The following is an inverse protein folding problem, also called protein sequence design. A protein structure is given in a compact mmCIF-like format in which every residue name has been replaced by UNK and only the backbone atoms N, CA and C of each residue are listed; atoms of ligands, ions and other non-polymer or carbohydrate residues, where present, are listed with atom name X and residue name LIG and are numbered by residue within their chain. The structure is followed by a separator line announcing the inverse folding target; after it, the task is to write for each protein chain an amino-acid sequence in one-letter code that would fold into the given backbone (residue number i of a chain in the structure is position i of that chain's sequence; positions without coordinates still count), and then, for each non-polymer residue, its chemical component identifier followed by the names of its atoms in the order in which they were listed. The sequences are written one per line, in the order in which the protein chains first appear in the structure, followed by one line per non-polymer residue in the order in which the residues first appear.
data_IF_261058254049
#
_entry.id   IF_261058254049
#
_cell.length_a   1.000
_cell.length_b   1.000
_cell.length_c   1.000
_cell.angle_alpha   90.00
_cell.angle_beta   90.00
_cell.angle_gamma   90.00
#
_symmetry.space_group_name_H-M   'P 1'
#
loop_
_entity.id
_entity.type
_entity.pdbx_description
1 polymer ?
#
# COMPACT_ATOMS: atom_id res chain seq x y z
N UNK A 1 5.40 11.48 -1.21
CA UNK A 1 6.44 10.33 -1.74
C UNK A 1 6.32 9.69 -0.60
N UNK A 2 6.86 8.55 -1.37
CA UNK A 2 7.16 6.78 0.09
C UNK A 2 8.26 7.04 -0.11
N UNK A 3 8.77 6.86 1.22
CA UNK A 3 10.22 6.74 1.59
C UNK A 3 10.09 5.17 2.31
N UNK A 4 11.13 4.58 1.88
CA UNK A 4 11.31 3.21 2.67
C UNK A 4 12.44 3.46 3.04
N UNK A 5 12.34 3.44 4.69
CA UNK A 5 12.77 3.64 5.93
C UNK A 5 14.32 2.56 5.73
N UNK A 6 14.29 1.60 5.22
CA UNK A 6 14.96 0.42 4.88
C UNK A 6 14.69 -0.41 3.43
N UNK A 7 15.49 -1.01 2.59
CA UNK A 7 15.37 -1.89 1.63
C UNK A 7 14.38 -3.20 2.02
N UNK A 8 13.42 -3.54 1.25
CA UNK A 8 12.90 -4.75 1.13
C UNK A 8 13.63 -5.64 1.48
N UNK A 9 13.76 -6.78 2.09
CA UNK A 9 14.34 -7.71 2.16
C UNK A 9 13.88 -9.07 1.29
N UNK A 10 12.61 -8.63 0.37
CA UNK A 10 12.28 -9.79 -0.71
C UNK A 10 12.25 -8.51 -1.71
N UNK A 11 12.67 -8.86 -2.64
CA UNK A 11 11.93 -8.54 -4.29
C UNK A 11 11.55 -9.34 -5.19
N UNK A 12 10.86 -9.35 -6.16
CA UNK A 12 10.67 -10.26 -7.36
C UNK A 12 11.09 -10.45 -8.35
N UNK A 13 11.46 -11.28 -9.18
CA UNK A 13 12.46 -11.01 -9.87
C UNK A 13 11.54 -11.35 -10.76
N UNK A 14 10.68 -11.39 -11.46
CA UNK A 14 9.78 -11.16 -12.74
C UNK A 14 9.78 -12.73 -13.06
N UNK A 15 10.41 -13.50 -12.99
CA UNK A 15 9.99 -14.60 -13.59
C UNK A 15 9.66 -15.99 -12.74
N UNK A 16 9.63 -15.77 -11.33
CA UNK A 16 9.11 -16.65 -10.21
C UNK A 16 7.48 -16.05 -10.19
N UNK A 17 6.67 -17.19 -9.56
CA UNK A 17 5.60 -16.58 -8.81
C UNK A 17 5.68 -15.40 -7.88
N UNK A 18 4.77 -14.89 -7.76
CA UNK A 18 4.64 -13.42 -7.27
C UNK A 18 4.16 -13.79 -5.47
N UNK A 19 5.40 -13.69 -4.91
CA UNK A 19 5.86 -13.86 -3.00
C UNK A 19 4.20 -13.52 -2.35
N UNK A 20 3.60 -12.87 -3.18
CA UNK A 20 2.01 -11.75 -2.54
C UNK A 20 0.63 -12.06 -3.84
N UNK A 21 -0.15 -12.79 -3.12
CA UNK A 21 -1.41 -12.63 -4.04
C UNK A 21 -2.19 -11.30 -3.69
N UNK A 22 -3.39 -11.22 -4.71
CA UNK A 22 -4.25 -10.57 -4.39
C UNK A 22 -4.95 -10.08 -3.10
N UNK A 23 -4.89 -11.59 -2.72
CA UNK A 23 -6.24 -11.76 -1.64
C UNK A 23 -5.30 -11.19 -0.29
N UNK A 24 -3.80 -11.86 -0.35
CA UNK A 24 -2.84 -11.84 0.51
C UNK A 24 -2.79 -10.30 1.07
N UNK A 25 -2.72 -9.49 -0.30
CA UNK A 25 -2.52 -8.09 -0.01
C UNK A 25 -3.95 -7.15 0.26
N UNK A 26 -4.83 -7.69 -0.09
CA UNK A 26 -6.18 -7.39 0.51
C UNK A 26 -6.00 -7.24 2.06
N UNK A 27 -5.83 -8.40 2.60
CA UNK A 27 -5.98 -9.51 3.79
C UNK A 27 -4.99 -8.13 4.74
N UNK A 28 -4.42 -7.90 4.25
CA UNK A 28 -2.90 -6.76 4.96
C UNK A 28 -3.79 -5.35 5.04
N UNK A 29 -4.12 -4.64 3.77
CA UNK A 29 -4.71 -3.45 3.84
C UNK A 29 -6.55 -3.57 5.13
N UNK A 30 -6.92 -4.68 4.94
CA UNK A 30 -7.95 -4.43 5.62
C UNK A 30 -7.75 -4.64 7.13
N UNK A 31 -6.56 -5.56 7.54
CA UNK A 31 -5.53 -5.01 9.18
C UNK A 31 -4.95 -3.58 9.20
N UNK A 32 -4.27 -3.52 8.11
CA UNK A 32 -3.47 -1.97 8.20
C UNK A 32 -5.15 -1.26 8.63
N UNK A 33 -5.97 -0.91 7.85
CA UNK A 33 -7.60 -0.20 7.83
C UNK A 33 -8.06 0.10 8.93
N UNK A 34 -8.38 -1.39 9.84
CA UNK A 34 -8.80 -1.33 11.04
C UNK A 34 -8.26 -0.52 11.93
N UNK A 35 -6.58 -0.59 11.63
CA UNK A 35 -6.16 -0.03 13.10
C UNK A 35 -5.69 1.59 12.97
N UNK A 36 -5.65 2.38 11.88
CA UNK A 36 -5.37 3.62 10.83
C UNK A 36 -6.67 4.36 10.77
N UNK A 37 -8.01 3.85 10.22
CA UNK A 37 -9.08 4.53 10.27
C UNK A 37 -9.85 5.14 11.54
N UNK A 38 -10.33 6.31 11.29
CA UNK A 38 -11.28 6.53 12.81
C UNK A 38 -12.76 5.49 12.86
N UNK A 39 -13.17 5.66 14.40
CA UNK A 39 -14.03 4.38 14.04
C UNK A 39 -15.16 4.51 12.97
N UNK A 40 -15.49 5.76 12.83
CA UNK A 40 -16.68 5.41 12.07
C UNK A 40 -16.38 5.97 10.29
N UNK A 41 -15.00 5.67 10.11
CA UNK A 41 -14.64 5.39 8.51
C UNK A 41 -14.68 4.09 8.22
N UNK A 42 -14.90 3.64 6.87
CA UNK A 42 -14.55 2.50 6.32
C UNK A 42 -13.74 3.11 5.14
N UNK A 43 -13.05 1.37 4.82
CA UNK A 43 -12.15 1.71 3.43
C UNK A 43 -12.81 0.80 2.22
N UNK A 44 -12.59 1.31 1.25
CA UNK A 44 -13.15 0.22 0.35
C UNK A 44 -12.13 0.71 -0.80
N UNK A 45 -11.28 -1.23 -1.16
CA UNK A 45 -10.37 -1.02 -2.13
C UNK A 45 -11.16 -0.98 -3.88
N UNK A 46 -10.52 0.21 -4.54
CA UNK A 46 -10.24 0.03 -6.04
C UNK A 46 -9.84 -0.01 -6.92
N UNK A 47 -8.51 -0.50 -6.42
CA UNK A 47 -7.43 -1.23 -7.39
C UNK A 47 -6.25 -2.03 -6.82
N UNK A 48 -5.65 -2.75 -7.17
CA UNK A 48 -4.43 -3.28 -6.74
C UNK A 48 -3.43 -3.34 -8.01
N UNK A 49 -2.63 -2.72 -7.89
CA UNK A 49 -1.40 -2.33 -8.87
C UNK A 49 0.21 -3.21 -8.66
N UNK A 50 0.72 -4.30 -9.23
CA UNK A 50 1.91 -4.36 -8.85
C UNK A 50 2.56 -3.26 -9.55
N UNK A 51 3.65 -2.70 -8.74
CA UNK A 51 4.58 -1.67 -9.83
C UNK A 51 5.93 -1.69 -9.51
N UNK A 52 7.00 -1.85 -10.15
CA UNK A 52 8.34 -1.54 -9.66
C UNK A 52 8.96 0.34 -9.83
N UNK A 53 9.10 0.28 -8.63
CA UNK A 53 9.81 1.85 -8.20
C UNK A 53 11.11 1.79 -7.85
N UNK A 54 12.25 2.90 -8.49
CA UNK A 54 13.21 3.32 -7.83
C UNK A 54 13.15 4.37 -6.58
N UNK A 55 12.76 3.95 -5.64
CA UNK A 55 12.88 4.65 -4.40
C UNK A 55 14.27 5.46 -4.32
N UNK A 56 14.00 7.00 -3.82
CA UNK A 56 15.42 7.70 -3.86
C UNK A 56 16.14 7.25 -2.54
N UNK A 57 17.05 7.60 -2.33
CA UNK A 57 18.84 6.68 -1.35
C UNK A 57 18.95 5.65 -1.58
N UNK A 58 17.72 4.48 -2.59
CA UNK A 58 18.46 2.94 -2.73
C UNK A 58 19.09 2.75 -4.42
N UNK A 59 19.91 1.68 -4.48
CA UNK A 59 20.45 1.24 -5.61
C UNK A 59 20.05 0.54 -6.32
N UNK A 60 18.42 0.03 -5.97
CA UNK A 60 17.76 -1.18 -6.77
C UNK A 60 16.44 -0.40 -7.08
N UNK A 61 15.49 -1.26 -8.11
CA UNK A 61 14.23 -0.96 -7.98
C UNK A 61 13.43 -1.64 -7.59
N UNK A 62 12.59 -1.51 -6.66
CA UNK A 62 11.63 -2.88 -5.91
C UNK A 62 10.33 -2.77 -6.18
N UNK A 63 9.69 -3.83 -6.10
CA UNK A 63 8.26 -4.40 -6.82
C UNK A 63 7.44 -4.19 -5.32
N UNK A 64 6.62 -3.49 -5.46
CA UNK A 64 5.62 -3.32 -4.37
C UNK A 64 3.69 -3.03 -4.90
N UNK A 65 3.36 -3.08 -4.10
CA UNK A 65 1.63 -3.12 -4.34
C UNK A 65 1.15 -1.64 -4.03
N UNK A 66 0.61 -1.09 -4.97
CA UNK A 66 0.34 0.32 -4.63
C UNK A 66 -1.83 -0.23 -4.38
N UNK A 67 -2.31 0.03 -3.14
CA UNK A 67 -3.49 -0.07 -3.13
C UNK A 67 -4.39 1.69 -3.39
N UNK A 68 -4.84 1.60 -4.30
CA UNK A 68 -5.71 2.55 -4.06
C UNK A 68 -7.22 2.18 -3.30
N UNK A 69 -7.72 2.95 -2.99
CA UNK A 69 -8.94 2.54 -2.30
C UNK A 69 -9.46 4.49 -1.48
N UNK A 70 -10.95 4.44 -1.45
CA UNK A 70 -11.47 5.22 -0.82
C UNK A 70 -12.24 5.38 0.17
N UNK A 71 -12.39 6.06 1.03
CA UNK A 71 -12.98 6.47 2.76
C UNK A 71 -13.76 6.77 3.12
N UNK A 72 -15.18 6.51 3.07
CA UNK A 72 -16.46 7.18 3.61
C UNK A 72 -16.34 6.90 5.35
N UNK A 73 -16.70 7.89 5.38
CA UNK A 73 -17.78 8.10 7.26
C UNK A 73 -18.89 8.32 7.18
N UNK A 74 -19.04 6.85 7.66
CA UNK A 74 -20.75 6.77 7.49
C UNK A 74 -20.52 6.42 5.95
N UNK A 75 -22.17 6.65 5.63
CA UNK A 75 -22.34 6.83 3.90
C UNK A 75 -21.95 7.97 3.29
N UNK A 76 -21.03 9.00 3.82
CA UNK A 76 -20.64 9.79 3.01
C UNK A 76 -18.81 9.83 2.87
N UNK A 77 -18.78 10.25 1.50
CA UNK A 77 -17.49 10.40 1.59
C UNK A 77 -16.94 11.33 2.21
N UNK A 78 -15.54 10.60 2.26
CA UNK A 78 -14.48 11.64 3.57
C UNK A 78 -13.61 12.41 2.54
N UNK A 79 -13.55 13.63 3.91
CA UNK A 79 -12.15 15.05 2.95
C UNK A 79 -11.61 14.82 2.35
N UNK A 80 -10.84 13.35 3.09
CA UNK A 80 -9.57 12.30 1.71
C UNK A 80 -10.42 10.93 0.86
N UNK A 81 -11.02 11.36 0.73
CA UNK A 81 -12.02 10.01 -0.17
C UNK A 81 -10.91 9.71 -0.76
N UNK A 82 -10.37 9.75 -1.83
CA UNK A 82 -9.13 8.99 -2.30
C UNK A 82 -7.67 8.73 -2.19
N UNK A 83 -7.49 8.09 -1.72
CA UNK A 83 -6.16 7.26 -0.79
C UNK A 83 -5.65 6.10 -1.84
N UNK A 84 -4.17 5.95 -0.98
CA UNK A 84 -3.18 5.48 -1.95
C UNK A 84 -2.70 5.15 -0.54
N UNK A 85 -2.34 2.99 -0.45
CA UNK A 85 -1.34 3.17 0.36
C UNK A 85 -0.60 1.70 -0.81
N UNK A 86 0.80 1.71 -0.07
CA UNK A 86 1.54 0.99 -0.53
C UNK A 86 2.30 -0.48 0.48
N UNK A 87 2.34 -1.60 -0.21
CA UNK A 87 2.78 -2.52 0.07
C UNK A 87 3.77 -3.13 -0.48
N UNK A 88 4.76 -3.82 0.39
CA UNK A 88 6.30 -4.44 -0.55
C UNK A 88 5.72 -6.34 0.04
N UNK A 89 6.77 -6.15 -0.69
CA UNK A 89 6.18 -7.86 -1.29
C UNK A 89 6.54 -8.90 0.20
N UNK A 90 6.99 -7.94 1.18
CA UNK A 90 7.10 -8.98 1.99
C UNK A 90 5.97 -8.64 3.40
N UNK A 91 4.79 -7.95 2.61
CA UNK A 91 3.74 -7.60 3.63
C UNK A 91 3.86 -6.43 3.95
N UNK A 92 4.55 -5.22 3.90
CA UNK A 92 5.12 -4.79 5.26
C UNK A 92 4.12 -3.31 4.49
N UNK A 93 3.29 -2.40 5.37
CA UNK A 93 2.73 -1.49 4.68
C UNK A 93 3.46 -0.08 4.73
N UNK A 94 3.89 0.38 3.76
CA UNK A 94 4.88 1.85 3.27
C UNK A 94 3.96 3.09 3.15
N UNK A 95 4.17 3.68 4.59
CA UNK A 95 3.07 5.10 4.59
C UNK A 95 3.80 6.03 3.72
N UNK A 96 2.98 6.76 3.10
CA UNK A 96 3.15 8.20 2.76
C UNK A 96 3.61 9.33 3.54
N UNK A 97 4.86 9.59 2.75
CA UNK A 97 5.35 11.15 3.66
C UNK A 97 4.86 12.01 2.87
N UNK A 98 4.07 13.39 3.44
CA UNK A 98 3.04 14.12 2.85
C UNK A 98 4.33 15.06 3.60
N UNK A 99 5.25 15.71 2.83
CA UNK A 99 5.89 16.80 2.97
C UNK A 99 5.18 18.05 3.27
N UNK A 100 4.87 18.89 3.85
CA UNK A 100 4.09 20.29 4.12
C UNK A 100 5.41 21.00 2.76
#
# INVERSE_FOLDING_TARGET
MFQFIAPPNLNWNGDSDLPLTIKEVDTIFQKWALGNLKGNEKAHVVSFNLSSVAPEGLKNNYWIFKVGYVVFNGNVPSKQFNRKLVIDLTGKVIEPICRL
#
